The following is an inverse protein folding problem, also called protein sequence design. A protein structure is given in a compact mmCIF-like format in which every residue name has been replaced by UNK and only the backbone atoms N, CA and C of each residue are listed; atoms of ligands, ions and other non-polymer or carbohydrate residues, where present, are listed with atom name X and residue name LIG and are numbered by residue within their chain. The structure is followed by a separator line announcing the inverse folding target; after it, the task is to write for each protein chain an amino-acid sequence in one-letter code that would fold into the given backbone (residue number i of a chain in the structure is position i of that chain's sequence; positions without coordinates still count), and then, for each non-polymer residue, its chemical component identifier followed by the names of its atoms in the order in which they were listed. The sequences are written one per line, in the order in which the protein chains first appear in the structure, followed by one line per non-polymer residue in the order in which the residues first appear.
data_IF_746278349067
#
_entry.id   IF_746278349067
#
_cell.length_a   1.000
_cell.length_b   1.000
_cell.length_c   1.000
_cell.angle_alpha   90.00
_cell.angle_beta   90.00
_cell.angle_gamma   90.00
#
_symmetry.space_group_name_H-M   'P 1'
#
loop_
_entity.id
_entity.type
_entity.pdbx_description
1 polymer ?
#
# COMPACT_ATOMS: atom_id res chain seq x y z
N UNK A 1 14.13 2.00 -4.31
CA UNK A 1 12.70 1.94 -4.34
C UNK A 1 12.03 2.69 -4.51
N UNK A 2 11.61 3.66 -3.70
CA UNK A 2 10.79 5.16 -3.93
C UNK A 2 10.40 5.39 -4.90
N UNK A 3 12.34 6.16 -5.56
CA UNK A 3 11.97 6.66 -6.81
C UNK A 3 11.85 6.16 -7.80
N UNK A 4 12.05 4.47 -8.57
CA UNK A 4 11.62 3.52 -8.87
C UNK A 4 9.69 3.72 -9.06
N UNK A 5 8.97 3.53 -8.25
CA UNK A 5 7.76 3.33 -8.21
C UNK A 5 7.42 4.77 -8.61
N UNK A 6 7.56 6.10 -8.24
CA UNK A 6 7.67 7.27 -8.80
C UNK A 6 7.71 7.41 -10.32
N UNK A 7 8.22 7.05 -11.05
CA UNK A 7 8.26 6.82 -12.34
C UNK A 7 7.71 6.05 -12.93
N UNK A 8 6.96 5.17 -12.01
CA UNK A 8 6.26 3.88 -12.81
C UNK A 8 6.61 2.60 -12.70
N UNK A 9 7.93 2.13 -12.47
CA UNK A 9 8.40 0.82 -12.36
C UNK A 9 8.26 0.69 -10.71
N UNK A 10 6.97 -0.22 -10.69
CA UNK A 10 6.33 -0.24 -9.54
C UNK A 10 5.90 -1.82 -9.19
N UNK A 11 6.90 -2.76 -10.13
CA UNK A 11 6.93 -4.22 -9.46
C UNK A 11 8.01 -4.86 -8.93
N UNK A 12 7.81 -5.59 -8.16
CA UNK A 12 8.83 -5.62 -6.91
C UNK A 12 10.02 -6.53 -7.68
N UNK A 13 9.24 -7.44 -8.22
CA UNK A 13 9.90 -8.22 -9.73
C UNK A 13 11.07 -7.37 -10.12
N UNK A 14 10.91 -6.30 -10.97
CA UNK A 14 11.89 -5.43 -11.68
C UNK A 14 12.63 -5.60 -10.92
N UNK A 15 12.85 -5.31 -9.82
CA UNK A 15 13.78 -4.59 -9.03
C UNK A 15 15.27 -5.37 -8.75
N UNK A 16 15.05 -7.05 -9.22
CA UNK A 16 15.70 -8.16 -8.88
C UNK A 16 16.42 -8.64 -10.68
N UNK A 17 15.71 -7.68 -11.68
CA UNK A 17 16.34 -7.97 -12.86
C UNK A 17 17.88 -6.94 -13.19
N UNK A 18 18.36 -7.45 -14.18
CA UNK A 18 19.56 -6.97 -14.59
C UNK A 18 18.59 -5.94 -15.58
N UNK A 19 19.45 -5.14 -15.54
CA UNK A 19 19.12 -4.16 -16.80
C UNK A 19 19.05 -4.20 -18.13
N UNK A 20 19.94 -5.23 -18.55
CA UNK A 20 19.97 -5.60 -20.21
C UNK A 20 18.42 -7.25 -20.52
N UNK A 21 17.63 -7.06 -18.91
CA UNK A 21 16.83 -7.75 -18.87
C UNK A 21 15.24 -7.01 -19.54
N UNK A 22 15.76 -5.79 -18.88
CA UNK A 22 14.44 -4.71 -19.07
C UNK A 22 13.63 -4.49 -20.15
N UNK A 23 12.35 -4.29 -20.71
CA UNK A 23 12.02 -3.76 -22.00
C UNK A 23 12.58 -2.38 -22.20
N UNK A 24 12.50 -1.88 -23.49
CA UNK A 24 12.84 -0.88 -23.87
C UNK A 24 11.92 0.47 -23.08
N UNK A 25 11.19 0.23 -22.60
CA UNK A 25 9.60 1.31 -21.69
C UNK A 25 10.26 1.24 -20.16
N UNK A 26 10.71 0.15 -20.20
CA UNK A 26 11.27 -0.53 -18.28
C UNK A 26 12.75 0.47 -18.29
N UNK A 27 13.18 0.25 -19.24
CA UNK A 27 14.69 0.96 -19.27
C UNK A 27 14.70 2.25 -19.31
N UNK A 28 13.97 2.72 -20.37
CA UNK A 28 13.60 4.15 -20.34
C UNK A 28 13.20 4.70 -18.92
N UNK A 29 11.87 3.83 -18.70
CA UNK A 29 11.75 4.57 -16.65
C UNK A 29 13.11 4.45 -15.75
N UNK A 30 14.00 3.53 -15.99
CA UNK A 30 14.86 3.38 -15.10
C UNK A 30 15.73 4.48 -15.55
N UNK A 31 15.56 5.04 -16.92
CA UNK A 31 16.83 6.40 -16.95
C UNK A 31 16.20 7.66 -16.45
N UNK A 32 14.93 7.88 -16.28
CA UNK A 32 13.62 8.63 -15.55
C UNK A 32 14.60 8.65 -14.20
N UNK A 33 14.16 7.16 -13.64
CA UNK A 33 14.73 7.18 -11.97
C UNK A 33 15.91 7.65 -11.41
N UNK A 34 16.78 7.41 -12.24
CA UNK A 34 18.78 7.70 -12.44
C UNK A 34 18.56 9.15 -12.49
N UNK A 35 18.07 10.19 -13.11
CA UNK A 35 17.97 11.13 -13.35
C UNK A 35 17.41 12.21 -12.31
N UNK A 36 16.17 11.14 -11.91
CA UNK A 36 15.64 11.83 -10.25
C UNK A 36 16.26 11.78 -9.05
N UNK A 37 17.26 10.55 -9.20
CA UNK A 37 17.66 10.24 -8.18
C UNK A 37 19.38 11.10 -8.50
N UNK A 38 19.89 11.68 -9.23
CA UNK A 38 21.05 12.66 -9.11
C UNK A 38 20.97 13.60 -8.28
N UNK A 39 19.85 14.32 -7.86
CA UNK A 39 20.29 15.26 -7.18
C UNK A 39 20.20 16.59 -7.76
N UNK A 40 19.97 16.28 -9.20
CA UNK A 40 20.22 18.20 -10.04
C UNK A 40 18.76 18.72 -9.77
N UNK A 41 19.15 19.97 -9.68
CA UNK A 41 18.18 21.24 -9.89
C UNK A 41 17.30 20.92 -11.08
N UNK A 42 18.05 21.18 -12.45
CA UNK A 42 17.40 21.47 -13.42
C UNK A 42 17.43 19.74 -14.26
N UNK A 43 15.97 19.05 -14.72
CA UNK A 43 16.52 17.67 -15.71
C UNK A 43 15.16 17.91 -16.70
N UNK A 44 17.01 17.74 -18.03
CA UNK A 44 16.42 18.11 -19.19
C UNK A 44 16.06 16.54 -19.58
N UNK A 45 15.36 16.22 -20.22
CA UNK A 45 14.56 15.27 -21.44
C UNK A 45 14.75 15.65 -22.87
N UNK A 46 15.03 15.44 -23.40
CA UNK A 46 14.66 15.45 -25.09
C UNK A 46 14.34 13.83 -25.33
N UNK A 47 12.95 14.23 -26.07
CA UNK A 47 12.07 12.81 -26.74
C UNK A 47 11.10 12.28 -25.26
N UNK A 48 10.45 13.38 -24.50
CA UNK A 48 10.09 12.60 -23.34
C UNK A 48 8.76 11.85 -24.07
N UNK A 49 8.88 10.48 -23.20
CA UNK A 49 8.33 9.25 -23.21
C UNK A 49 7.68 9.24 -24.60
N UNK A 50 8.74 9.16 -25.60
CA UNK A 50 8.55 9.22 -27.14
C UNK A 50 8.69 6.97 -27.18
N UNK A 51 8.98 6.69 -26.07
CA UNK A 51 9.16 5.13 -26.25
C UNK A 51 8.10 4.30 -25.65
N UNK A 52 7.25 4.95 -24.93
CA UNK A 52 5.81 4.47 -24.32
C UNK A 52 4.68 4.61 -24.82
N UNK A 53 3.94 3.67 -24.76
CA UNK A 53 2.60 3.96 -25.30
C UNK A 53 1.89 4.77 -24.22
N UNK A 54 0.52 5.50 -25.16
CA UNK A 54 0.22 6.44 -24.84
C UNK A 54 -0.02 6.98 -23.56
N UNK A 55 -0.95 5.77 -22.73
CA UNK A 55 -1.15 6.07 -21.84
C UNK A 55 -0.18 5.92 -20.48
N UNK A 56 0.72 5.21 -20.98
CA UNK A 56 1.91 5.03 -20.24
C UNK A 56 2.78 6.64 -19.79
N UNK A 57 2.17 6.78 -21.41
CA UNK A 57 3.08 8.47 -21.39
C UNK A 57 2.79 9.44 -20.48
N UNK A 58 1.40 9.33 -20.87
CA UNK A 58 0.63 10.39 -20.19
C UNK A 58 0.90 11.01 -18.87
N UNK A 59 0.97 8.96 -17.79
CA UNK A 59 1.07 8.95 -16.35
C UNK A 59 2.07 9.18 -16.01
N UNK A 60 3.04 8.99 -16.80
CA UNK A 60 5.06 8.87 -16.27
C UNK A 60 4.92 10.88 -16.62
N UNK A 61 4.61 11.32 -17.73
CA UNK A 61 4.68 12.75 -17.48
C UNK A 61 4.11 13.52 -16.38
N UNK A 62 2.94 12.87 -15.98
CA UNK A 62 1.86 13.24 -15.06
C UNK A 62 3.22 13.14 -13.38
N UNK A 63 3.67 12.19 -13.42
CA UNK A 63 4.26 11.77 -12.25
C UNK A 63 5.50 12.70 -12.46
N UNK A 64 6.16 12.71 -13.34
CA UNK A 64 7.56 13.28 -13.51
C UNK A 64 7.46 15.05 -13.29
N UNK A 65 6.43 15.79 -13.55
CA UNK A 65 6.06 17.23 -13.15
C UNK A 65 5.81 17.10 -11.63
N UNK A 66 5.13 16.04 -11.16
CA UNK A 66 4.23 16.32 -9.79
C UNK A 66 5.91 15.67 -8.78
N UNK A 67 6.63 15.09 -9.24
CA UNK A 67 8.18 15.07 -8.60
C UNK A 67 8.91 16.06 -8.59
N UNK A 68 9.02 16.66 -9.76
CA UNK A 68 9.95 17.79 -9.75
C UNK A 68 9.44 18.96 -9.07
N UNK A 69 7.82 19.19 -9.13
CA UNK A 69 7.18 20.40 -8.62
C UNK A 69 7.53 20.05 -7.18
N UNK A 70 7.31 18.52 -6.14
CA UNK A 70 6.94 18.79 -5.04
C UNK A 70 9.09 18.44 -4.49
N UNK A 71 9.84 18.52 -4.88
CA UNK A 71 10.99 18.53 -4.58
C UNK A 71 11.68 19.72 -5.12
N UNK A 72 11.19 20.49 -5.64
CA UNK A 72 11.47 22.17 -6.22
C UNK A 72 12.61 22.15 -7.49
N UNK A 73 12.24 21.02 -7.98
CA UNK A 73 13.31 21.46 -9.20
C UNK A 73 12.77 21.64 -10.73
N UNK A 74 13.25 21.45 -11.52
CA UNK A 74 12.65 22.19 -12.94
C UNK A 74 13.07 21.07 -13.81
N UNK A 75 11.85 20.73 -14.73
CA UNK A 75 12.04 19.86 -15.60
C UNK A 75 11.76 20.69 -17.11
N UNK A 76 12.42 20.41 -17.70
CA UNK A 76 12.49 20.73 -19.31
C UNK A 76 12.38 19.84 -19.78
N UNK A 77 11.84 19.54 -20.92
CA UNK A 77 11.19 18.41 -21.18
C UNK A 77 10.58 19.18 -23.24
N UNK A 78 11.30 18.14 -24.03
CA UNK A 78 10.92 18.34 -25.36
C UNK A 78 10.35 17.47 -26.00
N UNK A 79 9.15 17.28 -26.48
CA UNK A 79 8.37 16.22 -27.68
C UNK A 79 7.66 16.62 -28.71
N UNK A 80 7.41 15.78 -29.59
CA UNK A 80 6.55 15.72 -30.66
C UNK A 80 5.17 15.54 -30.13
N UNK A 81 5.00 15.33 -29.41
CA UNK A 81 3.49 15.12 -28.61
C UNK A 81 2.82 15.63 -27.55
N UNK A 82 2.05 16.75 -28.35
CA UNK A 82 1.36 17.60 -28.15
C UNK A 82 0.59 16.96 -26.95
N UNK A 83 -0.18 15.74 -27.07
CA UNK A 83 -1.05 15.45 -25.70
C UNK A 83 -0.51 15.57 -24.76
N UNK A 84 0.50 15.42 -24.44
CA UNK A 84 1.79 15.06 -23.11
C UNK A 84 1.09 16.61 -22.50
N UNK A 85 1.13 17.78 -22.77
CA UNK A 85 1.19 18.93 -22.57
C UNK A 85 0.19 19.10 -21.33
N UNK A 86 -0.83 18.53 -21.46
CA UNK A 86 -2.08 18.25 -19.86
C UNK A 86 -1.12 17.65 -19.08
N UNK A 87 -0.77 16.52 -19.03
CA UNK A 87 0.04 15.82 -17.85
C UNK A 87 0.81 16.48 -17.54
N UNK A 88 2.10 17.37 -18.29
CA UNK A 88 3.22 18.02 -18.27
C UNK A 88 3.35 19.17 -17.61
N UNK A 89 1.33 19.27 -17.06
CA UNK A 89 1.16 21.01 -16.87
C UNK A 89 2.10 22.22 -16.71
N UNK A 90 2.72 22.74 -17.39
CA UNK A 90 3.95 23.58 -17.58
C UNK A 90 3.67 24.91 -17.10
N UNK A 91 4.73 25.71 -17.41
CA UNK A 91 4.83 26.77 -16.91
C UNK A 91 4.92 27.74 -18.13
N UNK A 92 5.46 26.80 -18.93
CA UNK A 92 6.10 27.66 -20.30
C UNK A 92 5.64 26.39 -21.03
N UNK A 93 5.23 27.18 -22.31
CA UNK A 93 5.37 25.86 -23.87
C UNK A 93 6.07 26.76 -24.70
N UNK A 94 7.23 26.37 -25.54
CA UNK A 94 7.72 26.51 -26.22
C UNK A 94 7.09 26.03 -27.69
N UNK A 95 6.48 25.90 -28.67
CA UNK A 95 6.06 25.55 -29.44
C UNK A 95 7.47 25.67 -31.13
N UNK A 96 7.25 24.75 -31.62
CA UNK A 96 8.33 25.36 -33.02
C UNK A 96 8.00 24.39 -33.59
N UNK A 97 7.29 25.09 -34.59
CA UNK A 97 6.50 25.29 -36.05
C UNK A 97 8.07 25.05 -37.08
N UNK A 98 7.39 24.73 -38.71
CA UNK A 98 8.47 24.31 -39.79
C UNK A 98 8.93 25.61 -40.03
N UNK A 99 10.16 25.77 -40.40
CA UNK A 99 10.41 27.34 -40.51
C UNK A 99 10.98 27.83 -39.25
N UNK A 100 11.06 29.32 -39.38
CA UNK A 100 12.01 29.85 -38.64
C UNK A 100 10.51 30.25 -37.11
N UNK A 101 9.24 30.14 -37.83
CA UNK A 101 8.37 30.19 -35.88
C UNK A 101 8.70 29.73 -34.98
N UNK A 102 8.53 30.43 -34.25
CA UNK A 102 8.43 30.06 -32.76
C UNK A 102 6.91 31.06 -31.88
N UNK A 103 6.39 30.02 -31.56
CA UNK A 103 5.45 30.44 -30.06
C UNK A 103 5.59 30.34 -28.77
N UNK A 104 5.26 31.30 -28.20
CA UNK A 104 5.82 31.14 -26.65
C UNK A 104 4.87 31.74 -25.58
N UNK A 105 4.48 30.58 -24.72
CA UNK A 105 3.19 30.98 -24.33
C UNK A 105 3.37 30.35 -22.81
N UNK A 106 3.16 31.67 -21.54
CA UNK A 106 3.34 31.40 -20.32
C UNK A 106 2.12 31.08 -19.72
N UNK A 107 2.08 30.02 -18.89
CA UNK A 107 0.63 29.79 -18.75
C UNK A 107 0.99 29.52 -16.91
N UNK A 108 -0.14 29.60 -16.48
CA UNK A 108 -0.27 29.66 -14.80
C UNK A 108 -1.04 28.34 -14.54
N UNK A 109 0.33 27.14 -14.15
CA UNK A 109 0.17 25.66 -13.94
C UNK A 109 -1.26 25.78 -12.86
N UNK A 110 -2.42 25.14 -12.69
CA UNK A 110 -2.60 24.93 -11.67
C UNK A 110 -2.61 23.04 -11.36
N UNK A 111 -3.13 22.63 -9.82
CA UNK A 111 -3.40 21.64 -9.41
C UNK A 111 -4.40 20.93 -9.76
N UNK A 112 -4.13 19.76 -10.70
CA UNK A 112 -5.33 18.98 -11.54
C UNK A 112 -4.84 17.13 -11.53
N UNK A 113 -5.70 16.29 -11.84
CA UNK A 113 -5.59 15.11 -11.42
C UNK A 113 -5.18 14.87 -12.99
N UNK A 114 -4.25 13.60 -12.96
CA UNK A 114 -3.87 12.96 -14.63
C UNK A 114 -4.74 12.71 -15.11
N UNK A 115 -4.78 13.12 -16.37
CA UNK A 115 -5.59 12.92 -17.39
C UNK A 115 -6.46 11.12 -17.59
N UNK A 116 -5.77 10.67 -17.41
CA UNK A 116 -6.00 8.93 -17.67
C UNK A 116 -7.02 9.05 -16.24
N UNK A 117 -6.29 9.85 -15.08
CA UNK A 117 -7.61 9.26 -13.70
C UNK A 117 -9.10 9.69 -14.35
N UNK A 118 -9.41 10.74 -15.04
CA UNK A 118 -10.60 11.49 -15.39
C UNK A 118 -11.24 10.44 -16.17
N UNK A 119 -10.39 9.62 -17.12
CA UNK A 119 -11.25 8.49 -17.64
C UNK A 119 -11.48 7.17 -17.13
N UNK A 120 -11.10 7.10 -15.39
CA UNK A 120 -11.29 6.01 -14.95
C UNK A 120 -12.87 6.23 -13.54
N UNK A 121 -13.42 5.35 -14.17
CA UNK A 121 -14.72 4.69 -13.27
C UNK A 121 -14.95 3.58 -12.51
N UNK A 122 -15.14 3.67 -11.26
CA UNK A 122 -15.69 2.58 -10.22
C UNK A 122 -16.81 2.13 -10.30
N UNK A 123 -16.96 0.56 -10.54
CA UNK A 123 -18.18 0.26 -10.98
C UNK A 123 -18.14 -1.53 -9.87
N UNK A 124 -20.06 -2.18 -9.43
CA UNK A 124 -19.18 -3.22 -9.07
C UNK A 124 -18.42 -4.02 -9.65
N UNK A 125 -17.55 -4.75 -9.19
CA UNK A 125 -16.88 -5.80 -9.60
C UNK A 125 -16.73 -7.61 -9.09
N UNK A 126 -16.53 -8.32 -9.86
CA UNK A 126 -16.69 -9.93 -8.90
C UNK A 126 -14.80 -10.62 -8.75
N UNK A 127 -15.28 -11.51 -8.50
CA UNK A 127 -14.02 -12.08 -7.87
C UNK A 127 -12.57 -12.62 -9.04
N UNK A 128 -13.15 -12.51 -9.70
CA UNK A 128 -12.31 -12.55 -11.34
C UNK A 128 -11.60 -11.25 -11.42
N UNK A 129 -12.22 -10.25 -11.22
CA UNK A 129 -11.82 -9.40 -11.12
C UNK A 129 -10.37 -8.92 -10.55
N UNK A 130 -10.49 -9.65 -8.87
CA UNK A 130 -10.07 -9.76 -7.88
C UNK A 130 -9.01 -10.70 -8.55
N UNK A 131 -9.13 -11.68 -8.86
CA UNK A 131 -7.84 -12.77 -9.10
C UNK A 131 -6.82 -12.23 -10.70
N UNK A 132 -7.24 -11.61 -11.57
CA UNK A 132 -6.40 -10.88 -12.37
C UNK A 132 -5.30 -9.82 -11.48
N UNK A 133 -5.47 -9.14 -10.71
CA UNK A 133 -4.81 -8.07 -10.28
C UNK A 133 -3.94 -8.92 -8.55
N UNK A 134 -4.58 -9.96 -8.75
CA UNK A 134 -3.74 -10.48 -6.92
C UNK A 134 -2.50 -10.94 -7.36
N UNK A 135 -1.64 -11.13 -8.39
CA UNK A 135 -0.16 -11.21 -8.44
C UNK A 135 0.06 -9.67 -8.52
N UNK A 136 -0.33 -9.05 -8.09
CA UNK A 136 0.35 -7.40 -8.21
C UNK A 136 0.13 -7.40 -6.54
N UNK A 137 -0.31 -8.17 -6.15
CA UNK A 137 -0.61 -7.67 -4.38
C UNK A 137 0.68 -8.58 -3.79
N UNK A 138 1.62 -7.94 -2.59
CA UNK A 138 2.52 -8.65 -2.04
C UNK A 138 2.20 -9.01 -1.26
N UNK A 139 1.10 -9.70 -0.30
CA UNK A 139 0.44 -10.19 0.42
C UNK A 139 -0.54 -11.23 -0.18
N UNK A 140 -0.27 -12.94 0.02
CA UNK A 140 -0.85 -13.75 -0.22
C UNK A 140 -1.79 -13.76 -1.27
N UNK A 141 -2.48 -14.69 -2.13
CA UNK A 141 -3.36 -14.83 -3.03
C UNK A 141 -4.92 -14.67 -2.44
N UNK A 142 -4.88 -15.07 -1.37
CA UNK A 142 -6.82 -15.14 -0.77
C UNK A 142 -6.95 -13.73 -0.61
N UNK A 143 -8.10 -13.45 -0.55
CA UNK A 143 -8.86 -12.36 -0.29
C UNK A 143 -9.35 -12.55 0.78
N UNK A 144 -9.75 -13.70 1.68
CA UNK A 144 -10.52 -14.32 2.79
C UNK A 144 -12.08 -14.41 2.49
N UNK A 145 -12.90 -14.24 3.07
CA UNK A 145 -14.33 -14.00 3.20
C UNK A 145 -14.72 -12.95 2.41
N UNK A 146 -14.96 -12.66 1.56
CA UNK A 146 -15.16 -11.44 0.58
C UNK A 146 -16.75 -11.20 0.83
N UNK A 147 -17.13 -9.94 0.82
CA UNK A 147 -18.42 -8.76 1.13
C UNK A 147 -18.81 -8.46 -0.21
N UNK A 148 -18.32 -7.40 -0.67
CA UNK A 148 -17.98 -7.02 -1.63
C UNK A 148 -16.82 -6.91 -2.31
N UNK A 149 -17.32 -6.38 -3.55
CA UNK A 149 -15.75 -6.15 -4.55
C UNK A 149 -16.27 -5.03 -5.38
N UNK A 150 -15.24 -4.18 -5.72
CA UNK A 150 -15.68 -3.08 -6.27
C UNK A 150 -14.18 -2.50 -7.26
N UNK A 151 -14.32 -2.51 -8.62
CA UNK A 151 -12.98 -2.15 -9.75
C UNK A 151 -13.48 -1.03 -9.96
N UNK A 152 -12.07 -0.70 -10.40
CA UNK A 152 -11.38 0.54 -11.39
C UNK A 152 -11.40 0.48 -12.56
N UNK A 153 -12.05 0.50 -13.27
CA UNK A 153 -12.18 0.39 -15.40
C UNK A 153 -11.90 1.86 -16.01
N UNK A 154 -10.46 1.78 -17.03
CA UNK A 154 -10.27 2.70 -17.41
C UNK A 154 -10.91 2.82 -18.70
N UNK A 155 -11.29 3.78 -19.31
CA UNK A 155 -12.50 3.78 -20.55
C UNK A 155 -11.51 4.55 -21.68
N UNK A 156 -10.68 4.21 -22.25
CA UNK A 156 -9.48 4.36 -23.51
C UNK A 156 -10.11 4.23 -24.87
N UNK A 157 -9.73 5.01 -25.52
CA UNK A 157 -9.81 5.12 -27.13
C UNK A 157 -11.19 3.81 -27.47
N UNK A 158 -11.62 3.65 -26.59
CA UNK A 158 -13.21 2.66 -27.03
C UNK A 158 -12.42 1.42 -25.91
N UNK A 159 -11.45 1.07 -25.65
CA UNK A 159 -11.25 -0.34 -25.01
C UNK A 159 -11.45 0.20 -23.54
N UNK A 160 -12.13 -1.47 -22.69
CA UNK A 160 -12.06 -1.08 -21.22
C UNK A 160 -10.81 -1.65 -20.07
N UNK A 161 -10.05 -1.11 -19.30
CA UNK A 161 -9.09 -1.63 -19.25
C UNK A 161 -9.20 -1.84 -17.35
N UNK A 162 -8.86 -2.87 -16.71
CA UNK A 162 -8.97 -3.12 -15.63
C UNK A 162 -7.77 -2.09 -14.77
N UNK A 163 -8.16 -0.99 -13.79
CA UNK A 163 -7.08 -0.26 -13.33
C UNK A 163 -7.05 -1.04 -12.22
N UNK A 164 -7.94 -1.16 -11.24
CA UNK A 164 -7.96 -1.69 -9.97
C UNK A 164 -8.77 -2.33 -9.42
N UNK A 165 -8.49 -2.47 -8.19
CA UNK A 165 -10.10 -3.28 -7.78
C UNK A 165 -9.63 -2.88 -6.05
N UNK A 166 -11.21 -2.97 -5.54
CA UNK A 166 -11.20 -2.98 -3.77
C UNK A 166 -11.86 -3.92 -3.30
N UNK A 167 -11.55 -4.83 -2.26
CA UNK A 167 -12.25 -5.99 -2.14
C UNK A 167 -12.08 -5.68 -0.52
N UNK A 168 -14.19 -5.95 0.16
CA UNK A 168 -14.50 -5.53 1.46
C UNK A 168 -14.60 -7.21 2.00
N UNK A 169 -14.23 -7.41 2.81
CA UNK A 169 -14.22 -8.41 3.42
C UNK A 169 -14.55 -8.49 5.09
N UNK A 170 -15.51 -9.86 5.53
CA UNK A 170 -16.22 -9.60 6.87
C UNK A 170 -14.99 -9.75 7.86
N UNK A 171 -15.08 -8.96 8.87
CA UNK A 171 -14.42 -8.22 9.82
C UNK A 171 -13.61 -9.27 10.72
N UNK A 172 -12.47 -9.03 11.14
CA UNK A 172 -12.21 -9.53 12.34
C UNK A 172 -12.99 -9.97 13.67
N UNK A 173 -12.64 -10.98 13.92
CA UNK A 173 -14.03 -10.99 15.57
C UNK A 173 -12.52 -9.88 16.66
N UNK A 174 -11.92 -9.75 16.64
CA UNK A 174 -10.63 -9.14 17.85
C UNK A 174 -9.87 -7.92 16.86
N UNK A 175 -9.96 -7.15 17.16
CA UNK A 175 -8.54 -5.95 16.55
C UNK A 175 -8.59 -4.93 17.80
N UNK A 176 -7.58 -4.90 18.70
CA UNK A 176 -8.01 -4.42 20.00
C UNK A 176 -7.78 -2.75 19.53
N UNK A 177 -7.26 -2.34 18.35
CA UNK A 177 -7.24 -0.84 17.80
C UNK A 177 -8.83 -0.31 17.51
N UNK A 178 -9.65 -1.69 17.23
CA UNK A 178 -10.92 -0.85 17.15
C UNK A 178 -11.41 -0.88 18.55
N UNK A 179 -11.45 -1.36 19.08
CA UNK A 179 -11.80 -0.87 20.50
C UNK A 179 -11.12 0.62 21.48
N UNK A 180 -10.55 0.45 20.39
CA UNK A 180 -9.47 2.28 20.97
C UNK A 180 -10.52 3.25 20.30
N UNK A 181 -10.92 2.68 18.88
CA UNK A 181 -11.72 3.78 17.95
C UNK A 181 -12.95 3.73 18.57
N UNK A 182 -13.61 3.36 18.85
CA UNK A 182 -15.45 2.80 18.80
C UNK A 182 -15.78 2.75 20.46
N UNK A 183 -16.35 3.80 21.46
CA UNK A 183 -16.72 4.13 22.41
C UNK A 183 -16.99 2.90 22.85
N UNK A 184 -17.31 2.12 23.94
CA UNK A 184 -18.34 1.37 24.63
C UNK A 184 -18.43 -0.24 23.81
N UNK A 185 -17.50 -0.59 23.07
CA UNK A 185 -17.39 -1.87 22.65
C UNK A 185 -16.67 -3.01 23.27
N UNK A 186 -15.89 -2.33 24.32
CA UNK A 186 -15.35 -3.06 25.11
C UNK A 186 -15.81 -3.38 26.58
N UNK A 187 -16.70 -2.78 26.68
CA UNK A 187 -18.10 -3.08 27.47
C UNK A 187 -19.43 -4.40 26.96
N UNK A 188 -19.52 -3.96 25.54
CA UNK A 188 -20.16 -4.89 25.03
C UNK A 188 -19.64 -6.45 24.92
N UNK A 189 -17.89 -6.56 24.61
CA UNK A 189 -16.84 -7.72 24.42
C UNK A 189 -17.56 -8.50 26.00
N UNK A 190 -17.64 -7.85 27.10
CA UNK A 190 -17.39 -8.53 28.00
C UNK A 190 -18.53 -8.98 28.29
N UNK A 191 -20.11 -8.29 28.45
CA UNK A 191 -21.39 -8.49 28.48
C UNK A 191 -22.22 -9.58 27.54
N UNK A 192 -21.81 -9.69 26.31
CA UNK A 192 -22.15 -10.45 25.18
C UNK A 192 -21.63 -11.77 25.12
N UNK A 193 -22.05 -12.80 25.09
CA UNK A 193 -21.35 -14.23 24.59
C UNK A 193 -21.11 -14.57 23.03
N UNK A 194 -19.83 -14.72 22.83
CA UNK A 194 -18.95 -14.77 21.75
C UNK A 194 -20.17 -15.01 20.31
N UNK A 195 -20.93 -15.19 20.58
CA UNK A 195 -21.86 -15.08 19.15
C UNK A 195 -22.08 -14.10 19.11
N UNK A 196 -22.99 -13.44 20.12
CA UNK A 196 -23.86 -12.37 19.87
C UNK A 196 -22.96 -11.51 19.70
N UNK A 197 -21.97 -11.17 19.96
CA UNK A 197 -20.69 -10.21 19.84
C UNK A 197 -20.04 -10.20 18.40
N UNK A 198 -20.01 -11.74 18.18
CA UNK A 198 -19.47 -11.55 16.53
C UNK A 198 -20.58 -11.27 15.45
N UNK A 199 -21.94 -11.67 16.01
CA UNK A 199 -22.89 -10.97 15.07
C UNK A 199 -22.92 -9.42 14.96
N UNK A 200 -23.10 -8.92 16.06
CA UNK A 200 -22.82 -7.17 16.35
C UNK A 200 -21.82 -6.87 15.65
N UNK A 201 -20.69 -7.28 15.51
CA UNK A 201 -19.57 -6.96 14.86
C UNK A 201 -19.64 -7.29 13.48
N UNK A 202 -20.14 -8.40 13.05
CA UNK A 202 -20.55 -8.71 11.44
C UNK A 202 -21.17 -7.29 11.10
N UNK A 203 -22.19 -7.17 11.71
CA UNK A 203 -23.46 -6.06 11.29
C UNK A 203 -23.05 -4.95 11.08
N UNK A 204 -21.67 -4.60 12.24
CA UNK A 204 -21.38 -3.14 12.17
C UNK A 204 -19.94 -2.87 11.39
N UNK A 205 -19.39 -3.90 10.67
CA UNK A 205 -18.16 -3.43 10.45
C UNK A 205 -17.92 -4.34 8.93
N UNK A 206 -17.41 -3.52 7.56
CA UNK A 206 -16.32 -4.18 6.69
C UNK A 206 -15.48 -3.59 7.17
N UNK A 207 -14.77 -4.80 6.45
CA UNK A 207 -13.16 -4.30 6.51
C UNK A 207 -12.67 -4.24 4.95
N UNK A 208 -11.97 -3.14 4.77
CA UNK A 208 -10.88 -3.28 3.36
C UNK A 208 -10.01 -4.66 3.60
N UNK A 209 -9.95 -5.46 2.90
CA UNK A 209 -8.92 -6.46 2.41
C UNK A 209 -7.98 -6.57 1.66
N UNK A 210 -8.33 -5.57 0.89
CA UNK A 210 -7.59 -5.86 -0.24
C UNK A 210 -7.81 -4.21 -0.74
N UNK A 211 -6.65 -3.47 -1.58
CA UNK A 211 -6.78 -2.16 -2.73
C UNK A 211 -5.49 -2.82 -3.26
N UNK A 212 -6.16 -2.81 -4.72
CA UNK A 212 -5.06 -3.18 -5.65
C UNK A 212 -5.20 -2.63 -6.50
N UNK A 213 -3.73 -2.00 -7.32
CA UNK A 213 -4.23 -1.24 -8.36
C UNK A 213 -3.00 -1.62 -9.65
N UNK A 214 -3.72 -1.82 -10.71
CA UNK A 214 -2.51 -2.38 -12.02
C UNK A 214 -1.13 -1.49 -11.72
N UNK A 215 0.18 -2.09 -11.80
CA UNK A 215 0.79 -1.56 -11.85
C UNK A 215 1.49 -0.19 -13.22
N UNK A 216 0.74 -0.30 -14.27
CA UNK A 216 0.33 0.98 -14.88
C UNK A 216 -0.57 2.15 -14.22
N UNK A 217 -1.05 1.55 -13.72
CA UNK A 217 -2.09 2.99 -13.07
C UNK A 217 -1.57 4.13 -11.70
N UNK A 218 -0.64 3.05 -11.24
CA UNK A 218 -0.20 3.32 -9.85
C UNK A 218 0.08 4.97 -10.21
N UNK A 219 0.16 5.25 -8.69
CA UNK A 219 0.88 6.92 -8.33
C UNK A 219 -0.15 8.14 -8.57
N UNK A 220 -1.29 7.94 -9.58
CA UNK A 220 -2.12 8.61 -10.28
C UNK A 220 -3.08 9.30 -9.17
N UNK A 221 -3.06 8.15 -8.33
CA UNK A 221 -4.68 8.46 -7.31
C UNK A 221 -5.28 7.12 -7.22
N UNK A 222 -5.57 6.44 -8.49
CA UNK A 222 -6.77 5.19 -8.04
C UNK A 222 -7.10 4.37 -6.95
N UNK A 223 -5.94 4.42 -5.97
CA UNK A 223 -6.17 3.42 -5.00
C UNK A 223 -6.80 4.20 -4.24
N UNK A 224 -6.93 6.13 -4.04
CA UNK A 224 -7.44 6.36 -3.37
C UNK A 224 -8.87 6.54 -4.02
N UNK A 225 -9.32 6.80 -5.25
CA UNK A 225 -10.40 6.91 -5.94
C UNK A 225 -11.24 5.40 -5.40
N UNK A 226 -10.87 4.36 -5.19
CA UNK A 226 -11.74 3.46 -5.23
C UNK A 226 -11.73 3.02 -3.33
N UNK A 227 -11.54 3.99 -2.69
CA UNK A 227 -11.96 3.75 -1.48
C UNK A 227 -12.66 4.57 -0.97
N UNK A 228 -12.14 6.08 -1.64
CA UNK A 228 -13.25 7.25 -1.53
C UNK A 228 -14.64 6.98 -2.18
N UNK A 229 -14.96 6.51 -3.19
CA UNK A 229 -16.21 6.41 -4.24
C UNK A 229 -16.67 4.54 -3.48
N UNK A 230 -16.13 4.24 -2.48
CA UNK A 230 -16.70 2.62 -2.20
C UNK A 230 -17.44 2.77 -1.08
N UNK A 231 -16.45 3.55 -0.15
CA UNK A 231 -17.26 3.51 1.57
C UNK A 231 -18.51 3.38 2.06
N UNK A 232 -19.13 4.49 1.23
CA UNK A 232 -20.42 4.45 1.61
C UNK A 232 -21.59 3.56 0.68
N UNK A 233 -20.37 2.60 0.08
CA UNK A 233 -21.06 1.24 -0.63
C UNK A 233 -20.73 0.03 0.22
N UNK A 234 -19.82 0.03 1.03
CA UNK A 234 -19.56 -0.90 2.27
C UNK A 234 -20.49 -1.80 2.79
N UNK A 235 -22.09 -0.64 3.04
CA UNK A 235 -23.13 -1.27 3.77
C UNK A 235 -23.40 -1.55 4.74
N UNK A 236 -22.38 -0.75 6.14
CA UNK A 236 -22.25 -1.57 7.19
C UNK A 236 -21.60 0.45 7.80
N UNK A 237 -21.93 0.71 9.24
CA UNK A 237 -22.26 1.78 9.92
C UNK A 237 -20.57 1.62 10.06
N UNK A 238 -19.78 1.14 10.03
CA UNK A 238 -18.10 1.35 9.75
C UNK A 238 -17.67 0.54 8.71
N UNK A 239 -16.69 0.92 8.55
CA UNK A 239 -15.78 0.22 7.40
C UNK A 239 -13.88 0.56 7.86
N UNK A 240 -13.63 -0.75 8.17
CA UNK A 240 -11.88 -0.36 8.96
C UNK A 240 -11.01 -1.00 7.80
N UNK A 241 -9.53 -0.45 7.94
CA UNK A 241 -8.53 -1.16 7.28
C UNK A 241 -7.22 -1.49 8.26
N UNK A 242 -6.81 -2.49 8.02
CA UNK A 242 -5.56 -2.96 8.69
C UNK A 242 -4.40 -2.38 7.28
N UNK A 243 -4.13 -1.68 7.17
CA UNK A 243 -2.80 -1.71 6.08
C UNK A 243 -1.51 -1.49 6.79
N UNK A 244 -0.16 -1.97 6.28
CA UNK A 244 1.29 -1.99 6.91
C UNK A 244 2.16 -1.13 6.56
N UNK A 245 1.87 -0.82 4.92
CA UNK A 245 2.39 0.01 4.08
C UNK A 245 1.49 0.90 3.81
N UNK A 246 0.84 1.69 4.94
CA UNK A 246 -0.02 2.97 4.61
C UNK A 246 0.97 4.11 5.37
N UNK A 247 2.18 3.81 5.96
CA UNK A 247 2.84 4.69 6.63
C UNK A 247 3.87 5.02 5.11
N UNK A 248 3.63 4.75 4.32
CA UNK A 248 4.59 5.11 2.88
C UNK A 248 3.71 5.86 2.13
N UNK A 249 2.29 5.42 2.34
CA UNK A 249 1.39 6.01 1.31
C UNK A 249 0.25 6.49 1.90
N UNK A 250 -0.24 7.69 2.12
CA UNK A 250 -1.58 8.25 3.08
C UNK A 250 -2.73 7.74 2.31
N UNK A 251 -2.92 6.79 1.45
CA UNK A 251 -4.15 6.92 0.77
C UNK A 251 -5.66 6.60 1.47
N UNK A 252 -5.26 6.17 2.33
CA UNK A 252 -6.82 6.16 3.41
C UNK A 252 -7.19 6.91 3.51
N UNK A 253 -5.82 8.18 4.67
CA UNK A 253 -6.36 9.15 4.68
C UNK A 253 -6.90 10.87 3.72
N UNK A 254 -6.59 10.56 3.03
CA UNK A 254 -6.74 11.44 1.49
C UNK A 254 -8.00 10.75 1.16
N UNK A 255 -8.49 9.40 1.34
CA UNK A 255 -9.85 9.19 0.86
C UNK A 255 -11.12 9.62 1.87
N UNK A 256 -10.76 9.61 2.68
CA UNK A 256 -11.05 10.33 3.97
C UNK A 256 -11.57 9.42 5.01
N UNK A 257 -10.49 8.79 5.42
CA UNK A 257 -10.73 7.27 6.46
C UNK A 257 -9.64 8.25 7.44
N UNK A 258 -10.03 7.98 8.84
CA UNK A 258 -9.27 8.52 9.91
C UNK A 258 -8.07 7.56 10.55
N UNK A 259 -7.06 7.72 10.39
CA UNK A 259 -5.81 6.82 11.22
C UNK A 259 -6.51 7.14 12.74
N UNK A 260 -5.93 6.03 13.33
CA UNK A 260 -6.62 5.72 14.73
C UNK A 260 -4.96 5.27 15.47
N UNK A 261 -5.16 5.76 16.76
CA UNK A 261 -3.36 5.60 17.37
C UNK A 261 -3.93 4.56 18.22
N UNK A 262 -3.39 3.22 18.88
CA UNK A 262 -3.67 2.48 19.42
C UNK A 262 -2.28 1.54 19.81
N UNK A 263 -2.19 1.38 20.94
CA UNK A 263 -1.66 0.75 21.74
C UNK A 263 -1.98 -0.83 21.84
N UNK A 264 -1.03 -1.48 21.70
CA UNK A 264 -0.83 -3.22 21.65
C UNK A 264 0.34 -3.94 22.45
N UNK A 265 -0.01 -4.06 23.46
CA UNK A 265 1.05 -4.88 24.76
C UNK A 265 2.04 -6.01 23.59
N UNK A 266 1.41 -7.00 22.88
CA UNK A 266 1.88 -7.55 21.95
C UNK A 266 2.82 -7.11 21.23
N UNK A 267 2.74 -5.72 20.53
CA UNK A 267 3.82 -4.71 19.71
C UNK A 267 4.20 -4.31 20.51
N UNK A 268 4.55 -3.90 21.84
CA UNK A 268 5.03 -3.14 22.31
C UNK A 268 6.46 -4.40 22.60
N UNK A 269 5.97 -5.54 23.29
CA UNK A 269 6.85 -6.75 23.02
C UNK A 269 7.78 -7.17 21.86
N UNK A 270 6.86 -6.99 21.27
CA UNK A 270 7.76 -7.19 19.77
C UNK A 270 8.89 -6.42 19.31
N UNK A 271 8.59 -5.33 19.18
CA UNK A 271 9.42 -3.62 19.31
C UNK A 271 10.89 -3.76 19.89
N UNK A 272 10.34 -3.68 21.45
CA UNK A 272 11.75 -4.22 22.40
C UNK A 272 12.51 -4.94 21.97
N UNK A 273 11.60 -6.24 21.76
CA UNK A 273 12.52 -7.94 21.30
C UNK A 273 13.52 -6.93 19.93
N UNK A 274 12.50 -7.16 18.94
CA UNK A 274 13.72 -6.56 17.89
C UNK A 274 14.94 -5.66 18.33
N UNK A 275 14.62 -4.46 19.17
CA UNK A 275 16.15 -3.90 19.47
C UNK A 275 16.82 -4.78 19.91
N UNK A 276 16.28 -4.98 20.99
CA UNK A 276 17.86 -6.58 21.68
C UNK A 276 17.90 -7.45 20.70
N UNK A 277 16.95 -8.04 19.09
CA UNK A 277 18.03 -8.79 18.84
C UNK A 277 18.74 -7.91 17.40
N UNK A 278 18.56 -6.99 17.48
CA UNK A 278 19.81 -5.75 16.76
C UNK A 278 20.98 -6.04 17.09
N UNK A 279 21.18 -5.90 18.78
CA UNK A 279 22.13 -5.61 19.43
C UNK A 279 22.70 -7.27 19.61
N UNK A 280 22.17 -8.35 19.21
CA UNK A 280 22.70 -9.84 18.90
C UNK A 280 23.29 -9.77 17.77
N UNK A 281 22.96 -8.91 17.23
CA UNK A 281 23.74 -8.94 15.68
C UNK A 281 22.83 -9.73 14.55
N UNK A 282 21.39 -9.86 14.64
CA UNK A 282 20.01 -10.45 13.90
C UNK A 282 19.42 -8.69 13.12
N UNK A 283 20.04 -8.50 11.80
CA UNK A 283 19.06 -7.15 11.36
C UNK A 283 17.65 -7.44 11.11
N UNK A 284 16.94 -6.45 11.94
CA UNK A 284 15.28 -5.93 11.83
C UNK A 284 14.59 -5.99 10.42
N UNK A 285 16.03 -5.40 9.93
CA UNK A 285 14.86 -5.64 8.47
C UNK A 285 14.98 -6.86 7.51
N UNK A 286 15.88 -7.66 7.99
CA UNK A 286 16.21 -9.16 7.43
C UNK A 286 15.06 -10.23 8.15
N UNK A 287 14.18 -9.68 9.59
CA UNK A 287 14.23 -11.23 9.99
C UNK A 287 13.00 -11.73 8.98
N UNK A 288 12.59 -11.39 8.31
CA UNK A 288 11.24 -11.82 7.12
C UNK A 288 12.31 -12.70 6.58
N UNK A 289 13.34 -12.85 6.17
CA UNK A 289 13.97 -13.74 5.10
C UNK A 289 14.65 -14.99 6.34
N UNK A 290 13.67 -16.22 5.98
CA UNK A 290 14.75 -17.78 6.35
C UNK A 290 15.87 -17.93 6.31
N UNK A 291 16.33 -17.54 4.59
CA UNK A 291 17.71 -17.98 4.45
C UNK A 291 18.64 -16.98 5.21
N UNK A 292 18.11 -15.73 5.59
CA UNK A 292 19.19 -14.83 6.33
C UNK A 292 19.50 -15.06 7.48
N UNK A 293 18.31 -15.74 8.51
CA UNK A 293 18.20 -16.18 9.45
C UNK A 293 18.78 -17.54 9.33
N UNK A 294 18.56 -18.52 9.01
CA UNK A 294 19.51 -20.01 8.91
C UNK A 294 20.81 -19.63 8.83
N UNK A 295 21.40 -18.75 8.11
CA UNK A 295 22.34 -18.36 8.36
C UNK A 295 23.43 -17.58 9.32
N UNK A 296 22.92 -16.77 9.22
CA UNK A 296 23.27 -15.65 10.74
C UNK A 296 22.91 -16.40 11.71
N UNK A 297 21.89 -17.19 11.97
CA UNK A 297 21.78 -17.88 13.23
C UNK A 297 23.16 -19.12 13.76
N UNK A 298 23.22 -19.98 12.87
CA UNK A 298 24.26 -21.35 12.48
C UNK A 298 25.72 -20.47 12.68
N UNK A 299 26.23 -19.22 12.37
CA UNK A 299 27.13 -18.58 12.61
C UNK A 299 27.17 -17.65 14.32
N UNK A 300 26.39 -18.48 15.08
CA UNK A 300 26.36 -17.23 15.91
C UNK A 300 27.07 -18.60 17.03
N UNK A 301 27.77 -17.63 18.23
CA UNK A 301 28.17 -18.81 19.37
C UNK A 301 27.27 -18.86 20.01
N UNK A 302 27.17 -20.00 20.95
CA UNK A 302 26.25 -20.93 21.87
C UNK A 302 25.27 -19.67 22.69
N UNK A 303 26.79 -18.89 23.48
CA UNK A 303 26.09 -17.77 24.23
C UNK A 303 25.06 -16.83 23.53
N UNK A 304 25.41 -15.89 22.35
CA UNK A 304 24.51 -15.53 21.62
C UNK A 304 22.94 -15.88 21.20
N UNK A 305 23.38 -17.31 20.53
CA UNK A 305 22.29 -17.74 20.10
C UNK A 305 21.25 -18.40 21.24
N UNK A 306 21.50 -18.18 22.38
CA UNK A 306 20.89 -18.81 23.89
C UNK A 306 20.10 -17.42 23.71
N UNK A 307 20.76 -15.85 24.19
CA UNK A 307 20.08 -14.76 23.80
C UNK A 307 19.10 -14.48 22.75
N UNK A 308 19.22 -14.57 21.61
CA UNK A 308 18.25 -15.10 20.62
C UNK A 308 16.99 -15.59 20.95
N UNK A 309 17.25 -16.75 21.16
CA UNK A 309 16.08 -18.01 21.97
C UNK A 309 15.31 -17.35 23.08
N UNK A 310 15.83 -16.78 23.85
CA UNK A 310 15.09 -15.71 24.80
C UNK A 310 14.60 -14.45 24.04
N UNK A 311 14.65 -13.91 23.40
CA UNK A 311 14.40 -13.00 22.97
C UNK A 311 13.21 -13.55 21.92
N UNK A 312 13.15 -14.68 20.82
CA UNK A 312 12.31 -14.98 19.80
C UNK A 312 10.57 -15.43 20.41
N UNK A 313 11.81 -16.73 22.13
CA UNK A 313 10.33 -17.02 22.78
C UNK A 313 9.13 -16.02 23.48
N UNK A 314 9.74 -14.74 23.48
CA UNK A 314 8.76 -13.67 23.96
C UNK A 314 7.98 -13.12 22.93
N UNK A 315 8.90 -13.08 21.41
CA UNK A 315 7.44 -13.12 20.31
C UNK A 315 6.70 -14.06 20.58
N UNK A 316 7.19 -15.57 20.25
CA UNK A 316 6.35 -16.45 20.22
C UNK A 316 5.41 -16.77 21.20
N UNK A 317 5.57 -16.40 22.60
CA UNK A 317 4.43 -16.72 23.29
C UNK A 317 3.52 -15.26 23.60
N UNK A 318 4.07 -13.96 23.09
CA UNK A 318 3.05 -12.80 22.51
C UNK A 318 2.17 -13.23 21.74
N UNK A 319 2.66 -14.02 20.31
CA UNK A 319 1.70 -14.34 19.28
C UNK A 319 0.97 -14.95 19.41
N UNK A 320 0.99 -15.94 20.25
CA UNK A 320 0.33 -17.25 20.67
C UNK A 320 0.62 -18.41 19.93
N UNK A 321 2.06 -18.94 19.40
CA UNK A 321 2.74 -19.54 18.48
C UNK A 321 2.40 -21.13 19.09
N UNK A 322 2.30 -22.00 17.95
CA UNK A 322 2.35 -23.25 18.00
C UNK A 322 3.18 -23.64 19.52
N UNK A 323 2.74 -25.08 20.38
CA UNK A 323 3.76 -25.59 21.54
C UNK A 323 4.98 -25.67 20.89
N UNK A 324 5.42 -26.57 19.54
CA UNK A 324 6.27 -26.99 18.62
C UNK A 324 7.47 -26.21 18.28
N UNK A 325 6.74 -24.78 17.80
CA UNK A 325 7.75 -23.68 17.59
C UNK A 325 8.40 -23.24 19.03
N UNK A 326 7.83 -22.83 20.15
CA UNK A 326 7.95 -22.69 21.76
C UNK A 326 9.00 -23.68 22.27
N UNK A 327 8.83 -25.26 21.92
CA UNK A 327 9.75 -26.09 22.24
C UNK A 327 11.14 -26.24 21.72
N UNK A 328 10.77 -25.68 20.26
CA UNK A 328 11.93 -26.05 19.12
C UNK A 328 12.94 -24.50 19.68
N UNK A 329 12.48 -23.45 19.68
CA UNK A 329 13.24 -22.24 20.46
C UNK A 329 14.02 -22.95 21.78
N UNK A 330 13.20 -23.07 22.18
CA UNK A 330 14.06 -24.11 23.73
C UNK A 330 14.74 -25.02 24.20
N UNK A 331 15.18 -25.69 22.56
CA UNK A 331 16.27 -26.50 22.80
C UNK A 331 17.36 -25.93 21.37
N UNK A 332 17.03 -24.90 21.27
CA UNK A 332 17.84 -23.74 20.24
C UNK A 332 18.07 -24.08 19.05
N UNK A 333 16.86 -24.80 19.04
CA UNK A 333 16.67 -25.02 16.96
C UNK A 333 16.83 -23.91 16.14
N UNK A 334 17.49 -23.53 15.12
CA UNK A 334 17.92 -22.33 14.24
C UNK A 334 16.67 -22.14 13.45
N UNK A 335 15.79 -23.47 13.03
CA UNK A 335 14.89 -23.73 12.03
C UNK A 335 13.31 -22.96 12.71
N UNK A 336 13.49 -23.45 14.21
CA UNK A 336 12.14 -22.97 15.03
C UNK A 336 12.47 -21.19 15.46
N UNK A 337 13.46 -21.01 15.53
CA UNK A 337 13.90 -19.61 15.48
C UNK A 337 13.75 -18.85 14.61
N UNK A 338 14.28 -19.28 13.08
CA UNK A 338 13.88 -18.61 11.85
C UNK A 338 12.42 -19.12 11.66
N UNK A 339 11.54 -19.64 11.68
CA UNK A 339 10.48 -19.67 11.58
C UNK A 339 9.67 -18.90 12.29
N UNK A 340 9.65 -18.65 13.59
CA UNK A 340 9.08 -17.66 14.27
C UNK A 340 9.54 -16.36 14.51
N UNK A 341 10.38 -16.14 13.77
CA UNK A 341 11.17 -14.48 13.08
C UNK A 341 10.34 -14.22 11.97
N UNK A 342 10.58 -14.98 10.96
CA UNK A 342 10.05 -14.71 9.71
C UNK A 342 8.66 -14.76 9.98
N UNK A 343 7.38 -14.62 10.94
CA UNK A 343 6.05 -14.69 11.10
C UNK A 343 6.30 -13.03 11.85
N UNK A 344 7.15 -12.58 11.97
CA UNK A 344 6.97 -11.25 12.73
C UNK A 344 6.84 -9.90 11.29
N UNK A 345 5.53 -9.29 11.74
CA UNK A 345 4.96 -8.72 10.85
C UNK A 345 4.92 -6.90 11.76
N UNK A 346 5.52 -5.86 10.99
CA UNK A 346 5.57 -4.73 11.04
C UNK A 346 4.00 -4.22 11.90
N UNK A 347 4.04 -3.29 12.89
CA UNK A 347 2.83 -3.22 12.94
C UNK A 347 1.75 -2.52 12.15
N UNK A 348 0.76 -3.24 11.91
CA UNK A 348 -0.42 -2.60 10.90
C UNK A 348 -1.21 -1.00 11.37
N UNK A 349 -0.84 0.02 10.30
CA UNK A 349 -1.64 1.39 10.79
C UNK A 349 -3.35 0.60 10.78
N UNK A 350 -3.76 1.54 11.66
CA UNK A 350 -5.36 0.86 11.76
C UNK A 350 -6.16 2.31 11.01
N UNK A 351 -6.90 2.17 10.33
CA UNK A 351 -7.88 2.56 9.50
C UNK A 351 -9.59 2.53 9.72
N UNK A 352 -9.86 4.12 10.20
CA UNK A 352 -11.54 3.84 10.51
C UNK A 352 -12.45 4.76 9.86
N UNK A 353 -13.35 4.28 9.24
CA UNK A 353 -14.52 5.56 8.53
C UNK A 353 -15.74 5.03 9.33
N UNK A 354 -17.03 6.16 9.35
CA UNK A 354 -17.98 5.74 10.07
C UNK A 354 -18.64 6.66 8.90
N UNK A 355 -20.13 5.62 8.58
CA UNK A 355 -20.77 5.73 7.37
C UNK A 355 -22.22 6.82 8.12
N UNK A 356 -22.36 8.46 7.78
CA UNK A 356 -22.88 9.29 8.31
C UNK A 356 -24.29 9.04 8.32
N UNK A 357 -24.81 8.01 6.62
CA UNK A 357 -25.95 7.82 6.71
C UNK A 357 -26.58 6.70 7.41
N UNK A 358 -26.09 6.15 8.00
CA UNK A 358 -25.81 4.22 8.85
C UNK A 358 -25.82 4.36 10.07
N UNK A 359 -27.18 4.16 11.03
CA UNK A 359 -27.33 3.67 12.09
C UNK A 359 -26.39 2.83 12.79
N UNK A 360 -25.60 3.05 13.91
CA UNK A 360 -24.40 1.89 14.46
C UNK A 360 -25.29 0.59 14.82
N UNK A 361 -25.14 -0.70 14.80
CA UNK A 361 -25.41 -1.49 15.80
C UNK A 361 -25.20 -1.40 17.40
N UNK A 362 -23.76 -0.93 17.36
CA UNK A 362 -23.06 -0.89 18.76
C UNK A 362 -23.93 0.03 19.07
N UNK A 363 -23.98 1.33 18.50
CA UNK A 363 -24.64 2.55 19.16
C UNK A 363 -26.09 2.12 19.61
N UNK A 364 -27.13 1.57 18.94
CA UNK A 364 -28.05 0.91 19.50
C UNK A 364 -27.76 -0.66 20.79
N UNK A 365 -27.20 -1.05 20.60
CA UNK A 365 -27.24 -1.86 21.50
C UNK A 365 -26.48 -1.15 23.05
N UNK A 366 -25.87 -0.05 23.45
CA UNK A 366 -25.09 0.89 24.38
C UNK A 366 -26.64 1.36 24.57
N UNK A 367 -27.45 1.51 23.61
CA UNK A 367 -28.90 3.00 24.24
C UNK A 367 -29.55 2.00 24.71
N UNK A 368 -29.78 0.79 24.61
CA UNK A 368 -30.80 -0.16 24.81
C UNK A 368 -30.73 -0.74 26.42
N UNK A 369 -29.63 -0.25 27.05
CA UNK A 369 -29.31 -0.62 28.07
C UNK A 369 -28.92 0.82 29.04
N UNK A 370 -29.36 2.36 28.93
CA UNK A 370 -29.16 2.98 29.62
C UNK A 370 -30.64 2.92 30.04
#
# INVERSE_FOLDING_TARGET
MKILSMVGLNEAYLFLRRYRELSEGQKYLYKLAKACWSGKKNLIFDEICSTLDRVTARIVAYLAQKFCRRNGRTLIAATSHEDLAYDLNPDLIVRKSFGPYVEVARLKPSPRPCSILEKIRIESGGYQDYKILAPFHYIGRSAGYVRKIFRAVAQLDGRRELAGVIVYSHPYLDVSARSAAVQGLRDLRRILNRRAYAKLIDESFSRISRVIVHPKYRGIGVGTMLVRETLGKAGTAYVEALAVMARYNPFFEKAGMRRIEYESRSMEVIEKTLERLELLGVDPSLINSKTYLRRTLAGMSRRRLRGVADAVRRIAQAKLMSPKIIEGIERLEIDSMADALSRVRAKPEYFLWRNPELASPIERALKKRK
#
